data_IF_878393213002
#
_entry.id   IF_878393213002
#
_cell.length_a   1.000
_cell.length_b   1.000
_cell.length_c   1.000
_cell.angle_alpha   90.00
_cell.angle_beta   90.00
_cell.angle_gamma   90.00
#
_symmetry.space_group_name_H-M   'P 1'
#
loop_
_entity.id
_entity.type
_entity.pdbx_description
1 polymer ?
#
# COMPACT_ATOMS: atom_id res chain seq x y z
N UNK A 1 -54.30 51.60 -0.09
CA UNK A 1 -53.87 52.46 1.21
C UNK A 1 -53.35 50.87 1.79
N UNK A 2 -52.13 50.58 2.41
CA UNK A 2 -50.91 51.91 2.52
C UNK A 2 -49.74 50.78 2.73
N UNK A 3 -48.64 50.61 1.65
CA UNK A 3 -47.39 50.93 1.97
C UNK A 3 -45.98 50.44 2.50
N UNK A 4 -45.52 49.51 1.54
CA UNK A 4 -44.30 49.01 1.63
C UNK A 4 -43.40 49.73 2.56
N UNK A 5 -42.27 49.03 3.30
CA UNK A 5 -40.78 49.38 3.17
C UNK A 5 -39.89 48.18 3.60
N UNK A 6 -38.84 47.84 3.06
CA UNK A 6 -37.38 46.71 3.66
C UNK A 6 -37.14 47.12 5.22
N UNK A 7 -36.69 46.09 5.65
CA UNK A 7 -35.04 45.63 6.41
C UNK A 7 -33.81 45.21 6.44
N UNK A 8 -33.16 45.88 5.74
CA UNK A 8 -31.51 45.90 5.61
C UNK A 8 -31.19 44.37 6.56
N UNK A 9 -30.54 43.85 5.58
CA UNK A 9 -28.78 42.63 6.08
C UNK A 9 -28.25 43.14 7.01
N UNK A 10 -27.47 43.17 8.02
CA UNK A 10 -26.32 43.38 8.54
C UNK A 10 -24.90 42.31 8.27
N UNK A 11 -24.27 43.37 7.96
CA UNK A 11 -23.02 42.59 7.69
C UNK A 11 -22.00 43.17 8.66
N UNK A 12 -21.62 41.99 9.42
CA UNK A 12 -20.19 41.77 10.85
C UNK A 12 -19.65 40.98 10.21
N UNK A 13 -18.26 40.49 10.43
CA UNK A 13 -17.46 41.67 10.09
C UNK A 13 -15.82 40.84 10.33
N UNK A 14 -15.04 41.07 9.28
CA UNK A 14 -13.80 40.91 9.13
C UNK A 14 -12.70 41.74 9.87
N UNK A 15 -12.26 40.93 10.71
CA UNK A 15 -10.87 41.28 11.19
C UNK A 15 -9.91 40.35 11.61
N UNK A 16 -8.45 41.06 11.54
CA UNK A 16 -7.64 40.67 12.04
C UNK A 16 -6.50 39.67 10.93
N UNK A 17 -5.57 39.50 10.41
CA UNK A 17 -4.54 39.18 10.66
C UNK A 17 -3.21 40.20 10.47
N UNK A 18 -1.77 40.05 11.47
CA UNK A 18 -0.73 40.81 11.49
C UNK A 18 0.25 40.95 9.81
N UNK A 19 0.21 42.07 9.45
CA UNK A 19 1.46 42.47 8.31
C UNK A 19 2.67 41.15 8.93
N UNK A 20 3.18 40.48 8.51
CA UNK A 20 4.55 39.92 8.60
C UNK A 20 5.32 40.89 8.11
N UNK A 21 6.63 41.18 9.11
CA UNK A 21 7.67 42.01 9.02
C UNK A 21 8.68 41.74 8.11
N UNK A 22 9.45 42.88 7.13
CA UNK A 22 10.39 43.11 6.34
C UNK A 22 11.90 41.93 6.76
N UNK A 23 12.26 41.30 5.69
CA UNK A 23 13.63 40.23 6.42
C UNK A 23 14.35 41.21 5.73
N UNK A 24 15.69 41.50 6.44
CA UNK A 24 16.52 41.99 6.51
C UNK A 24 17.73 41.14 5.62
N UNK A 25 18.24 41.37 4.67
CA UNK A 25 19.67 40.93 3.61
C UNK A 25 20.50 40.59 4.77
N UNK A 26 20.37 39.40 4.96
CA UNK A 26 22.26 38.71 5.48
C UNK A 26 22.92 38.18 4.19
N UNK A 27 24.27 38.82 3.81
CA UNK A 27 24.95 38.66 3.23
C UNK A 27 25.40 37.10 3.48
N UNK A 28 25.56 36.65 2.30
CA UNK A 28 26.07 35.17 2.24
C UNK A 28 27.47 34.82 1.82
N UNK A 29 28.41 34.27 2.36
CA UNK A 29 29.91 34.13 1.87
C UNK A 29 29.99 33.61 0.57
N UNK A 30 31.03 33.69 -0.27
CA UNK A 30 31.25 32.88 -1.49
C UNK A 30 32.09 31.19 -1.32
N UNK A 31 30.87 30.64 -1.89
CA UNK A 31 31.60 29.49 -2.09
C UNK A 31 32.20 28.75 -3.36
N UNK A 32 33.63 27.86 -3.63
CA UNK A 32 33.93 27.99 -4.82
C UNK A 32 33.50 26.77 -5.71
N UNK A 33 32.83 26.56 -6.44
CA UNK A 33 32.32 25.70 -7.05
C UNK A 33 31.02 25.51 -8.09
N UNK A 34 30.99 26.92 -9.11
CA UNK A 34 29.58 27.07 -10.29
C UNK A 34 29.65 25.75 -11.01
N UNK A 35 28.94 24.86 -10.53
CA UNK A 35 28.12 23.78 -11.98
C UNK A 35 27.42 24.90 -12.99
N UNK A 36 28.65 24.92 -13.52
CA UNK A 36 27.85 25.42 -15.11
C UNK A 36 26.71 24.87 -15.35
N UNK A 37 25.69 23.48 -15.07
CA UNK A 37 24.88 23.05 -15.69
C UNK A 37 23.75 24.03 -16.80
N UNK A 38 23.59 24.14 -17.59
CA UNK A 38 22.87 24.75 -18.64
C UNK A 38 21.54 24.20 -18.76
N UNK A 39 20.87 23.75 -17.55
CA UNK A 39 19.46 23.30 -17.58
C UNK A 39 19.14 24.02 -16.29
N UNK A 40 18.09 25.02 -16.30
CA UNK A 40 17.67 25.83 -15.47
C UNK A 40 17.41 24.82 -14.15
N UNK A 41 16.34 23.43 -14.31
CA UNK A 41 15.79 22.51 -12.94
C UNK A 41 16.98 22.25 -12.38
N UNK A 42 18.16 22.24 -13.00
CA UNK A 42 19.52 21.73 -12.18
C UNK A 42 19.72 22.85 -11.23
N UNK A 43 19.98 23.51 -11.65
CA UNK A 43 20.53 24.79 -10.95
C UNK A 43 19.31 25.33 -10.14
N UNK A 44 17.85 24.99 -10.28
CA UNK A 44 16.65 25.61 -9.19
C UNK A 44 16.84 23.93 -8.02
N UNK A 45 16.69 22.86 -8.51
CA UNK A 45 17.12 21.87 -8.01
C UNK A 45 18.42 22.32 -6.39
N UNK A 46 19.49 22.34 -7.02
CA UNK A 46 20.94 22.59 -6.48
C UNK A 46 20.47 24.13 -5.33
N UNK A 47 20.08 25.08 -5.71
CA UNK A 47 19.39 25.98 -5.15
C UNK A 47 18.47 25.68 -3.97
N UNK A 48 17.78 24.59 -4.16
CA UNK A 48 16.55 24.60 -3.58
C UNK A 48 17.26 23.46 -1.84
N UNK A 49 18.24 23.03 -2.35
CA UNK A 49 19.15 21.87 -1.48
C UNK A 49 19.86 23.18 -0.64
N UNK A 50 20.44 23.75 -1.38
CA UNK A 50 20.88 25.23 -0.51
C UNK A 50 20.26 25.38 0.88
N UNK A 51 18.84 25.59 0.46
CA UNK A 51 17.99 27.12 1.14
C UNK A 51 17.38 25.71 2.27
N UNK A 52 17.17 23.89 1.85
CA UNK A 52 16.00 23.64 2.34
C UNK A 52 16.27 23.14 3.88
N UNK A 53 18.05 23.27 4.08
CA UNK A 53 18.74 22.46 5.65
C UNK A 53 17.59 23.04 6.88
N UNK A 54 16.70 24.35 6.75
CA UNK A 54 15.96 24.79 7.75
C UNK A 54 14.85 24.31 7.39
N UNK A 55 14.22 23.66 6.67
CA UNK A 55 12.76 22.86 6.10
C UNK A 55 12.46 22.02 6.82
N UNK A 56 11.52 22.01 7.40
CA UNK A 56 11.01 20.46 6.98
C UNK A 56 11.33 19.03 5.96
N UNK A 57 11.78 18.15 6.55
CA UNK A 57 12.41 17.18 4.97
C UNK A 57 11.03 17.17 4.12
N UNK A 58 9.82 16.77 4.90
CA UNK A 58 8.26 16.75 4.27
C UNK A 58 8.30 17.84 3.19
N UNK A 59 7.81 19.12 3.74
CA UNK A 59 8.09 20.68 3.22
C UNK A 59 9.28 20.32 1.98
N UNK A 60 11.05 19.93 1.93
CA UNK A 60 11.39 19.93 0.63
C UNK A 60 11.11 19.28 -0.03
N UNK A 61 10.90 17.58 0.13
CA UNK A 61 10.31 16.60 -0.84
C UNK A 61 9.74 17.39 -1.34
N UNK A 62 8.19 18.06 -0.74
CA UNK A 62 7.14 18.58 -1.53
C UNK A 62 7.41 19.71 -2.53
N UNK A 63 8.38 20.52 -2.36
CA UNK A 63 8.91 21.67 -2.98
C UNK A 63 10.04 20.89 -4.11
N UNK A 64 10.39 19.47 -4.18
CA UNK A 64 11.20 19.30 -5.15
C UNK A 64 10.15 18.69 -6.04
N UNK A 65 9.32 17.88 -5.63
CA UNK A 65 8.23 17.42 -6.19
C UNK A 65 7.69 18.29 -7.02
N UNK A 66 7.14 19.16 -6.64
CA UNK A 66 6.84 20.23 -7.13
C UNK A 66 7.92 21.34 -8.55
N UNK A 67 8.79 21.07 -8.11
CA UNK A 67 9.76 21.64 -9.12
C UNK A 67 10.47 20.47 -10.13
N UNK A 68 10.07 19.46 -9.82
CA UNK A 68 10.67 18.63 -10.97
C UNK A 68 9.43 17.76 -11.55
N UNK A 69 9.40 17.56 -12.56
CA UNK A 69 8.08 17.08 -13.60
C UNK A 69 8.65 15.44 -13.04
N UNK A 70 7.32 14.77 -13.31
CA UNK A 70 7.37 13.70 -12.14
C UNK A 70 8.46 12.37 -13.30
N UNK A 71 8.35 12.78 -15.06
CA UNK A 71 9.32 12.09 -15.47
C UNK A 71 10.69 12.28 -15.74
N UNK A 72 11.13 13.38 -15.03
CA UNK A 72 12.51 13.88 -15.23
C UNK A 72 13.10 13.52 -13.64
N UNK A 73 12.00 13.16 -12.51
CA UNK A 73 12.47 12.91 -11.33
C UNK A 73 13.99 12.12 -11.15
N UNK A 74 13.59 10.79 -11.64
CA UNK A 74 14.72 9.51 -11.52
C UNK A 74 15.65 10.24 -12.21
N UNK A 75 16.02 10.61 -13.28
CA UNK A 75 17.31 11.32 -13.80
C UNK A 75 17.96 11.82 -12.91
N UNK A 76 17.12 13.10 -12.70
CA UNK A 76 17.46 14.27 -11.55
C UNK A 76 18.31 13.65 -10.39
N UNK A 77 17.25 12.34 -9.85
CA UNK A 77 18.14 11.88 -8.56
C UNK A 77 19.43 11.24 -8.99
N UNK A 78 19.35 10.36 -9.88
CA UNK A 78 20.82 9.89 -10.55
C UNK A 78 21.90 11.02 -11.08
N UNK A 79 21.89 12.04 -11.23
CA UNK A 79 22.51 12.86 -11.78
C UNK A 79 23.11 13.79 -10.46
N UNK A 80 22.02 13.98 -9.71
CA UNK A 80 22.28 14.85 -8.34
C UNK A 80 22.21 14.55 -6.79
N UNK A 81 21.39 14.01 -6.75
CA UNK A 81 21.17 13.51 -5.33
C UNK A 81 21.80 12.51 -4.92
N UNK A 82 22.25 11.17 -5.99
CA UNK A 82 23.16 9.61 -5.49
C UNK A 82 24.42 10.87 -5.18
N UNK A 83 25.01 11.45 -6.09
CA UNK A 83 26.43 12.21 -6.12
C UNK A 83 26.32 13.32 -4.57
N UNK A 84 25.55 13.60 -4.53
CA UNK A 84 25.55 14.44 -2.86
C UNK A 84 25.58 13.54 -1.95
N UNK A 85 24.51 12.14 -1.96
CA UNK A 85 24.56 11.09 -0.59
C UNK A 85 25.72 10.82 -0.58
N UNK A 86 26.84 10.15 -1.69
CA UNK A 86 27.81 9.14 -1.80
C UNK A 86 28.75 10.22 -1.42
N UNK A 87 28.46 11.59 -1.73
CA UNK A 87 30.11 12.66 -1.38
C UNK A 87 30.18 13.06 -0.42
N UNK A 88 31.56 13.58 0.47
CA UNK A 88 31.62 14.25 1.79
C UNK A 88 31.01 15.73 1.68
N UNK A 89 29.81 16.14 0.94
CA UNK A 89 29.26 17.33 1.42
C UNK A 89 28.46 17.14 2.97
N UNK A 90 28.34 18.71 3.05
CA UNK A 90 27.22 18.44 4.69
C UNK A 90 26.33 17.64 4.91
N UNK A 91 26.20 17.49 6.46
CA UNK A 91 25.88 16.46 6.78
C UNK A 91 24.25 16.43 6.54
N UNK A 92 23.49 17.54 6.84
CA UNK A 92 22.45 17.98 6.52
C UNK A 92 22.22 17.98 5.09
N UNK A 93 22.95 18.12 3.76
CA UNK A 93 22.43 18.14 2.88
C UNK A 93 22.39 16.23 2.50
N UNK A 94 23.22 15.72 2.92
CA UNK A 94 23.26 14.06 3.03
C UNK A 94 21.50 13.41 3.54
N UNK A 95 21.16 14.00 4.84
CA UNK A 95 20.19 13.73 5.24
C UNK A 95 18.83 13.90 4.36
N UNK A 96 19.50 15.52 3.65
CA UNK A 96 17.72 15.72 2.68
C UNK A 96 17.93 15.14 1.71
N UNK A 97 18.86 14.80 0.87
CA UNK A 97 18.89 14.07 -0.22
C UNK A 97 18.00 12.29 -0.16
N UNK A 98 18.67 11.97 1.08
CA UNK A 98 18.37 10.42 1.58
C UNK A 98 16.93 10.59 1.63
N UNK A 99 16.52 11.63 2.22
CA UNK A 99 14.51 11.90 2.97
C UNK A 99 14.26 12.18 1.55
N UNK A 100 14.89 12.91 0.55
CA UNK A 100 14.16 13.28 -1.44
C UNK A 100 13.84 12.16 -1.58
N UNK A 101 14.87 11.13 -1.85
CA UNK A 101 15.13 9.78 -2.26
C UNK A 101 14.27 8.77 -2.19
N UNK A 102 13.68 8.67 -0.52
CA UNK A 102 13.10 8.03 0.15
C UNK A 102 11.58 8.44 -0.29
N UNK A 103 11.44 9.93 -0.13
CA UNK A 103 9.84 10.35 -0.60
C UNK A 103 9.25 10.43 -1.86
N UNK A 104 10.25 10.30 -2.98
CA UNK A 104 9.80 10.41 -4.35
C UNK A 104 8.90 8.55 -4.29
N UNK A 105 8.90 7.86 -3.70
CA UNK A 105 7.73 6.68 -3.78
C UNK A 105 7.89 6.38 -2.32
N UNK A 106 7.17 7.13 -1.42
CA UNK A 106 6.44 6.62 0.23
C UNK A 106 5.31 6.24 0.15
N UNK A 107 4.59 6.62 -0.88
CA UNK A 107 2.90 5.78 -0.85
C UNK A 107 3.60 4.09 -0.71
N UNK A 108 4.71 3.34 -1.21
CA UNK A 108 4.84 2.02 -1.34
C UNK A 108 5.91 1.84 -0.54
N UNK A 109 6.13 0.75 0.05
CA UNK A 109 6.49 -0.12 0.87
C UNK A 109 7.81 0.23 0.39
N UNK A 110 9.21 0.07 1.09
CA UNK A 110 10.83 0.48 0.79
C UNK A 110 11.41 -0.68 0.44
N UNK A 111 10.56 -1.56 0.00
CA UNK A 111 11.43 -3.03 -1.14
C UNK A 111 11.35 -2.93 -2.65
N UNK A 112 10.12 -1.61 -3.02
CA UNK A 112 9.89 -1.31 -3.92
C UNK A 112 10.87 0.02 -4.91
N UNK A 113 11.14 0.53 -3.77
CA UNK A 113 11.94 1.80 -3.67
C UNK A 113 13.54 2.02 -4.96
N UNK A 114 13.86 2.10 -5.91
CA UNK A 114 14.80 1.64 -6.88
C UNK A 114 16.03 2.00 -5.99
N UNK A 115 16.09 3.19 -5.46
CA UNK A 115 17.26 3.46 -4.74
C UNK A 115 17.23 2.29 -3.12
N UNK A 116 16.51 1.76 -2.82
CA UNK A 116 17.01 0.81 -1.57
C UNK A 116 18.59 0.27 -1.25
N UNK A 117 19.14 -0.39 -2.69
CA UNK A 117 20.26 -0.60 -2.52
C UNK A 117 21.36 0.49 -2.14
N UNK A 118 21.18 1.44 -2.99
CA UNK A 118 21.97 2.72 -2.64
C UNK A 118 21.90 3.12 -1.31
N UNK A 119 20.50 3.31 -0.58
CA UNK A 119 20.66 3.66 0.74
C UNK A 119 21.11 2.98 1.59
N UNK A 120 20.67 2.03 1.39
CA UNK A 120 21.99 0.06 1.79
C UNK A 120 23.08 0.63 1.75
N UNK A 121 23.54 0.57 1.04
CA UNK A 121 25.13 0.50 0.83
C UNK A 121 25.45 2.33 1.45
N UNK A 122 25.02 3.38 1.73
CA UNK A 122 25.14 3.93 2.02
C UNK A 122 25.84 3.95 4.09
N UNK A 123 24.41 3.76 3.89
CA UNK A 123 23.98 2.90 5.55
C UNK A 123 25.52 1.96 5.96
N UNK A 124 25.87 1.05 5.28
CA UNK A 124 26.86 0.57 5.45
C UNK A 124 28.29 0.97 5.74
N UNK A 125 28.29 1.44 4.78
CA UNK A 125 29.40 2.39 4.41
C UNK A 125 29.59 3.34 5.75
N UNK A 126 28.62 4.39 6.08
CA UNK A 126 28.89 4.85 7.11
C UNK A 126 28.52 4.57 8.00
N UNK A 127 28.40 3.35 8.79
CA UNK A 127 27.88 3.15 10.11
C UNK A 127 29.29 2.35 10.30
N UNK A 128 30.26 1.77 9.41
CA UNK A 128 31.39 1.55 9.35
C UNK A 128 32.06 2.27 10.07
N UNK A 129 32.13 3.41 9.38
CA UNK A 129 33.03 4.86 9.41
C UNK A 129 33.14 4.95 10.51
N UNK A 130 31.34 5.57 11.36
CA UNK A 130 30.94 5.76 13.33
C UNK A 130 31.23 5.10 13.77
N UNK A 131 31.30 3.43 13.36
CA UNK A 131 31.67 2.35 14.54
C UNK A 131 33.41 2.85 14.69
N UNK A 132 34.17 2.26 13.68
CA UNK A 132 35.89 2.68 14.01
C UNK A 132 36.11 4.35 14.78
N UNK A 133 35.17 5.23 14.58
CA UNK A 133 35.85 5.99 15.30
C UNK A 133 34.86 5.89 16.87
N UNK A 134 34.30 5.70 17.00
CA UNK A 134 33.69 5.46 18.23
C UNK A 134 34.44 4.37 18.88
N UNK A 135 34.85 3.20 18.31
CA UNK A 135 36.16 2.47 19.22
C UNK A 135 37.73 3.30 19.69
N UNK A 136 37.69 4.50 18.68
CA UNK A 136 38.91 5.23 18.75
C UNK A 136 38.29 6.72 20.74
N UNK A 137 37.06 6.69 20.77
CA UNK A 137 36.81 7.19 22.14
C UNK A 137 35.82 8.69 21.14
N UNK A 138 35.78 8.51 20.48
CA UNK A 138 35.33 10.03 19.72
C UNK A 138 33.72 9.87 19.09
N UNK A 139 33.35 11.07 18.74
CA UNK A 139 31.82 10.99 18.53
C UNK A 139 32.73 11.19 17.25
N UNK A 140 31.48 10.57 16.08
CA UNK A 140 30.98 10.46 15.27
C UNK A 140 30.21 11.62 14.70
N UNK A 141 30.30 12.84 13.39
CA UNK A 141 28.97 13.50 13.11
C UNK A 141 28.19 12.65 12.04
N UNK A 142 28.36 11.48 11.86
CA UNK A 142 28.16 10.80 10.75
C UNK A 142 26.61 9.96 11.19
N UNK A 143 26.53 9.84 12.90
CA UNK A 143 25.59 8.95 13.08
C UNK A 143 24.16 9.50 13.16
N UNK A 144 24.17 10.57 12.54
CA UNK A 144 22.68 11.42 12.58
C UNK A 144 22.29 10.43 11.41
N UNK A 145 23.42 10.41 10.02
CA UNK A 145 23.02 10.29 8.90
C UNK A 145 22.35 8.66 8.90
N UNK A 146 23.15 7.87 9.51
CA UNK A 146 23.27 6.31 10.20
C UNK A 146 21.78 6.56 10.72
N UNK A 147 21.55 7.17 11.44
CA UNK A 147 20.03 6.86 11.85
C UNK A 147 19.01 7.47 10.96
N UNK A 148 19.44 8.35 10.02
CA UNK A 148 17.88 8.44 9.39
C UNK A 148 18.03 7.38 8.48
N UNK A 149 18.77 6.78 7.64
CA UNK A 149 19.23 5.87 6.91
C UNK A 149 18.55 4.98 7.57
N UNK A 150 18.90 4.52 8.73
CA UNK A 150 18.04 3.01 9.25
C UNK A 150 16.67 3.35 9.14
N UNK A 151 16.16 4.26 9.58
CA UNK A 151 14.75 4.87 10.03
C UNK A 151 14.31 4.29 8.48
N UNK A 152 14.26 5.23 7.36
CA UNK A 152 14.22 5.10 5.85
C UNK A 152 14.39 3.39 5.61
N UNK A 153 15.43 2.69 5.87
CA UNK A 153 15.14 1.23 5.65
C UNK A 153 14.34 0.73 5.86
N UNK A 154 14.29 0.71 6.87
CA UNK A 154 12.80 0.50 8.45
C UNK A 154 11.56 0.16 7.75
N UNK A 155 11.12 1.52 7.14
CA UNK A 155 9.83 1.45 6.85
C UNK A 155 8.99 3.02 7.54
N UNK A 156 9.83 3.61 8.48
CA UNK A 156 9.47 4.58 9.27
C UNK A 156 10.08 5.62 8.90
N UNK A 157 10.27 6.16 7.48
CA UNK A 157 10.62 7.56 6.90
C UNK A 157 9.80 8.48 7.10
N UNK A 158 8.45 8.39 7.28
CA UNK A 158 7.60 9.38 7.50
C UNK A 158 7.76 9.93 8.90
N UNK A 159 8.44 9.58 9.84
CA UNK A 159 8.72 9.60 11.26
C UNK A 159 9.66 11.25 10.59
N UNK A 160 10.45 11.29 9.89
CA UNK A 160 11.83 12.40 9.54
C UNK A 160 10.99 13.26 9.00
N UNK A 161 9.92 13.39 8.33
CA UNK A 161 8.96 14.22 7.45
C UNK A 161 8.98 15.61 8.65
N UNK A 162 8.18 15.74 9.53
CA UNK A 162 8.50 16.83 10.45
C UNK A 162 9.69 17.84 11.06
N UNK A 163 10.92 17.33 10.61
CA UNK A 163 11.92 17.65 11.33
C UNK A 163 13.23 18.50 9.95
N UNK A 164 13.53 19.28 10.23
CA UNK A 164 14.87 19.80 9.53
C UNK A 164 15.47 18.89 9.05
N UNK A 165 16.60 19.26 8.33
CA UNK A 165 17.99 18.50 8.30
C UNK A 165 18.58 19.20 9.02
N UNK A 166 19.19 20.61 9.06
CA UNK A 166 19.90 20.82 10.41
C UNK A 166 19.15 20.63 11.80
N UNK A 167 18.42 20.40 11.91
CA UNK A 167 17.51 20.65 13.54
C UNK A 167 18.52 19.06 14.03
N UNK A 168 18.42 18.23 12.46
CA UNK A 168 18.47 16.20 12.89
C UNK A 168 20.05 16.34 12.87
N UNK A 169 20.68 17.14 11.76
CA UNK A 169 22.59 17.14 12.23
C UNK A 169 22.83 17.25 13.91
N UNK A 170 22.26 18.32 14.51
CA UNK A 170 22.40 18.61 15.82
C UNK A 170 21.23 18.00 17.25
N UNK A 171 20.81 17.31 16.48
CA UNK A 171 19.85 16.80 18.18
C UNK A 171 20.88 15.37 18.70
N UNK A 172 21.50 15.30 19.98
CA UNK A 172 22.00 14.72 20.45
C UNK A 172 21.00 13.34 20.33
N UNK A 173 22.28 11.74 19.60
CA UNK A 173 21.06 10.74 19.50
C UNK A 173 20.99 9.73 20.91
N UNK A 174 20.22 9.30 21.46
CA UNK A 174 20.42 8.32 22.58
C UNK A 174 21.25 7.38 22.04
N UNK A 175 22.47 7.28 23.29
CA UNK A 175 22.69 5.65 23.33
C UNK A 175 22.31 4.50 22.66
N UNK A 176 20.86 4.32 22.73
CA UNK A 176 20.22 2.90 22.21
C UNK A 176 20.45 3.24 20.68
N UNK A 177 20.68 4.42 20.13
CA UNK A 177 20.15 4.76 18.31
C UNK A 177 21.83 4.66 17.52
N UNK A 178 23.05 4.55 18.56
CA UNK A 178 23.84 4.82 17.95
C UNK A 178 24.30 3.84 16.83
N UNK A 179 25.52 4.23 15.95
CA UNK A 179 25.66 3.73 14.71
C UNK A 179 25.78 1.99 14.97
N UNK A 180 26.69 1.75 16.06
CA UNK A 180 26.84 0.15 16.91
C UNK A 180 25.65 -0.35 16.76
N UNK A 181 24.68 -0.09 17.33
CA UNK A 181 23.23 -0.66 17.74
C UNK A 181 22.46 -0.81 16.57
N UNK A 182 22.81 -0.16 15.79
CA UNK A 182 21.86 -0.03 14.18
C UNK A 182 22.10 -0.95 13.83
N UNK A 183 21.37 -2.46 13.42
CA UNK A 183 21.11 -3.78 12.51
C UNK A 183 20.06 -3.41 11.87
N UNK A 184 20.55 -3.54 10.49
CA UNK A 184 19.39 -3.98 9.36
C UNK A 184 19.37 -5.71 8.78
N UNK A 185 18.40 -6.50 9.04
CA UNK A 185 18.39 -7.66 9.28
C UNK A 185 18.85 -7.94 7.33
N UNK A 186 19.90 -8.40 7.11
CA UNK A 186 21.06 -8.77 5.79
C UNK A 186 19.82 -9.62 4.77
N UNK A 187 19.03 -10.30 5.48
CA UNK A 187 17.89 -11.37 4.52
C UNK A 187 17.20 -10.50 4.05
N UNK A 188 16.23 -9.64 4.57
CA UNK A 188 15.63 -8.76 3.42
C UNK A 188 15.94 -7.65 2.46
N UNK A 189 17.70 -7.76 2.42
CA UNK A 189 18.40 -6.93 1.40
C UNK A 189 19.16 -8.05 0.29
N UNK A 190 19.12 -8.82 0.58
CA UNK A 190 20.16 -9.99 -0.10
C UNK A 190 19.37 -10.64 -0.65
N UNK A 191 17.96 -11.04 -0.97
CA UNK A 191 16.77 -11.98 -1.77
C UNK A 191 17.22 -12.14 -3.40
N UNK A 192 18.05 -11.75 -3.75
CA UNK A 192 18.06 -11.72 -5.25
C UNK A 192 19.37 -13.54 -5.52
N UNK A 193 19.63 -13.70 -4.76
CA UNK A 193 20.77 -14.88 -5.14
C UNK A 193 20.70 -15.84 -4.41
N UNK A 194 20.23 -17.03 -3.69
CA UNK A 194 20.22 -17.72 -3.00
C UNK A 194 18.79 -18.39 -2.66
N UNK A 195 18.06 -19.24 -3.57
CA UNK A 195 17.61 -20.56 -3.23
C UNK A 195 17.25 -21.74 -3.81
N UNK A 196 18.62 -22.47 -3.47
CA UNK A 196 19.15 -23.73 -4.34
C UNK A 196 17.41 -25.09 -3.53
N UNK A 197 16.90 -25.96 -4.17
CA UNK A 197 16.33 -26.72 -3.57
C UNK A 197 16.93 -28.13 -3.22
N UNK A 198 17.18 -28.44 -1.80
CA UNK A 198 17.87 -29.79 -1.77
C UNK A 198 16.81 -30.87 -1.67
N UNK A 199 17.69 -31.92 -3.05
CA UNK A 199 17.10 -32.83 -2.97
C UNK A 199 17.67 -34.11 -2.12
N UNK A 200 16.92 -34.44 -1.44
CA UNK A 200 17.62 -35.64 -0.74
C UNK A 200 17.49 -37.02 -1.37
N UNK A 201 18.64 -37.69 -2.07
CA UNK A 201 17.96 -38.81 -2.12
C UNK A 201 19.50 -39.89 -1.72
N UNK A 202 19.73 -40.76 -1.07
CA UNK A 202 20.27 -41.67 -1.22
C UNK A 202 21.91 -42.39 -1.24
N UNK A 203 22.76 -42.88 -0.52
CA UNK A 203 23.08 -43.81 -0.48
C UNK A 203 24.46 -43.91 0.74
N UNK A 204 23.70 -44.46 1.17
CA UNK A 204 24.62 -45.82 2.42
C UNK A 204 25.97 -45.93 3.06
N UNK A 205 25.77 -46.32 3.94
CA UNK A 205 26.26 -47.65 4.77
C UNK A 205 28.17 -47.60 5.34
N UNK A 206 28.47 -47.42 6.67
CA UNK A 206 28.75 -48.34 7.22
C UNK A 206 30.11 -47.60 8.08
N UNK A 207 30.01 -48.10 9.36
CA UNK A 207 31.52 -48.16 10.31
C UNK A 207 31.25 -47.46 11.66
N UNK A 208 31.48 -48.20 12.94
CA UNK A 208 31.48 -47.62 14.12
C UNK A 208 32.56 -47.32 14.34
N UNK A 209 32.75 -46.68 15.40
CA UNK A 209 33.96 -46.61 16.09
C UNK A 209 33.59 -45.40 17.28
N UNK A 210 33.57 -45.83 18.75
CA UNK A 210 33.85 -44.86 19.86
C UNK A 210 34.88 -44.34 20.08
N UNK A 211 34.42 -43.01 20.92
CA UNK A 211 35.62 -42.44 22.02
C UNK A 211 36.80 -41.74 21.30
N UNK A 212 36.86 -40.39 21.17
CA UNK A 212 37.94 -39.83 21.44
C UNK A 212 38.32 -38.10 21.66
N UNK A 213 38.45 -37.61 22.78
CA UNK A 213 39.12 -36.79 23.40
C UNK A 213 39.84 -35.79 23.06
N UNK A 214 39.74 -34.56 23.07
CA UNK A 214 40.92 -33.36 22.58
C UNK A 214 41.26 -32.35 21.37
N UNK A 215 41.63 -31.07 22.10
CA UNK A 215 42.40 -30.42 21.38
C UNK A 215 42.37 -29.40 20.25
N UNK A 216 42.11 -28.17 20.30
CA UNK A 216 42.49 -27.77 19.28
C UNK A 216 42.95 -27.36 18.56
N UNK A 217 42.95 -27.10 16.97
CA UNK A 217 44.40 -26.30 16.28
C UNK A 217 43.39 -25.64 14.75
N UNK A 218 43.27 -24.69 14.51
CA UNK A 218 42.62 -23.72 13.40
C UNK A 218 43.10 -24.23 12.16
N UNK A 219 41.84 -23.86 11.19
CA UNK A 219 41.83 -24.00 9.96
C UNK A 219 41.19 -22.44 9.63
N UNK A 220 41.98 -22.28 8.22
CA UNK A 220 41.82 -21.03 7.77
C UNK A 220 40.26 -21.29 6.80
N UNK A 221 39.31 -20.63 6.83
CA UNK A 221 37.86 -20.39 5.81
C UNK A 221 38.79 -20.16 4.44
N UNK A 222 38.12 -21.27 3.31
CA UNK A 222 38.41 -21.20 2.40
C UNK A 222 37.50 -19.51 1.62
N UNK A 223 37.65 -18.95 0.86
CA UNK A 223 36.93 -17.97 0.00
C UNK A 223 35.59 -18.02 -0.13
N UNK A 224 35.06 -17.30 0.20
CA UNK A 224 33.56 -17.51 -0.14
C UNK A 224 33.53 -17.22 -1.59
N UNK A 225 33.09 -18.32 -2.68
CA UNK A 225 33.39 -17.48 -4.21
C UNK A 225 31.67 -17.48 -3.94
N UNK A 226 31.10 -16.68 -4.63
CA UNK A 226 30.52 -15.96 -4.87
C UNK A 226 29.69 -16.43 -5.99
N UNK A 227 28.77 -17.62 -6.30
CA UNK A 227 28.33 -18.16 -6.72
C UNK A 227 27.61 -17.20 -7.89
N UNK A 228 27.73 -16.56 -9.18
CA UNK A 228 26.38 -16.31 -9.80
C UNK A 228 25.68 -17.01 -10.12
N UNK A 229 24.13 -16.57 -9.52
CA UNK A 229 23.38 -17.18 -9.85
C UNK A 229 22.82 -17.25 -11.62
N UNK A 230 23.39 -18.32 -11.98
CA UNK A 230 22.95 -18.88 -13.61
C UNK A 230 21.75 -18.70 -13.82
N UNK A 231 21.00 -17.80 -14.12
CA UNK A 231 19.27 -17.79 -13.85
C UNK A 231 18.86 -18.73 -15.05
N UNK A 232 18.47 -19.75 -14.93
CA UNK A 232 18.34 -20.80 -16.74
C UNK A 232 16.87 -20.42 -16.92
N UNK A 233 17.25 -20.25 -18.54
CA UNK A 233 15.84 -20.64 -19.58
C UNK A 233 14.59 -20.57 -18.92
N UNK A 234 14.41 -21.52 -18.22
CA UNK A 234 13.11 -21.73 -17.76
C UNK A 234 12.57 -20.67 -16.47
N UNK A 235 13.32 -20.35 -16.07
CA UNK A 235 13.13 -19.44 -15.01
C UNK A 235 12.70 -18.09 -15.33
N UNK A 236 13.52 -17.78 -16.62
CA UNK A 236 13.03 -16.22 -17.29
C UNK A 236 11.88 -16.66 -17.77
N UNK A 237 11.53 -17.44 -18.54
CA UNK A 237 10.05 -17.78 -19.15
C UNK A 237 9.20 -17.97 -18.40
N UNK A 238 9.05 -18.50 -16.60
CA UNK A 238 8.37 -18.24 -16.38
C UNK A 238 8.05 -16.42 -15.31
N UNK A 239 9.05 -15.69 -15.07
CA UNK A 239 9.07 -14.55 -14.68
C UNK A 239 8.53 -13.77 -16.07
N UNK A 240 8.43 -14.02 -17.18
CA UNK A 240 8.16 -13.42 -18.01
C UNK A 240 6.47 -14.01 -18.41
N UNK A 241 6.11 -15.11 -17.87
CA UNK A 241 4.78 -15.25 -18.09
C UNK A 241 3.70 -14.66 -16.93
N UNK A 242 4.61 -14.49 -15.47
CA UNK A 242 4.01 -13.57 -14.17
C UNK A 242 4.03 -12.51 -14.65
N UNK A 243 5.07 -11.20 -15.58
CA UNK A 243 5.53 -10.24 -15.79
C UNK A 243 3.93 -9.35 -16.54
N UNK A 244 3.67 -10.68 -17.63
CA UNK A 244 2.31 -10.98 -18.77
C UNK A 244 1.16 -10.79 -17.74
N UNK A 245 1.54 -11.78 -16.54
CA UNK A 245 0.15 -11.85 -15.98
C UNK A 245 -0.28 -10.45 -15.13
N UNK A 246 0.95 -9.88 -14.83
CA UNK A 246 0.67 -8.63 -13.62
C UNK A 246 0.55 -7.36 -14.56
N UNK A 247 0.95 -7.48 -15.58
CA UNK A 247 0.17 -6.48 -16.83
C UNK A 247 -1.40 -6.27 -17.23
N UNK A 248 -1.51 -8.22 -17.22
CA UNK A 248 -2.80 -7.96 -17.78
C UNK A 248 -3.82 -7.48 -16.49
N UNK A 249 -3.70 -7.95 -14.99
CA UNK A 249 -4.13 -7.73 -13.83
C UNK A 249 -4.15 -6.56 -14.32
N UNK A 250 -3.14 -5.48 -14.19
CA UNK A 250 -3.56 -3.93 -14.20
C UNK A 250 -4.17 -3.49 -15.10
N UNK A 251 -4.45 -4.15 -16.20
CA UNK A 251 -4.88 -3.94 -17.51
C UNK A 251 -6.55 -3.96 -17.13
N UNK A 252 -6.97 -5.48 -16.24
CA UNK A 252 -8.48 -5.63 -15.29
C UNK A 252 -9.39 -4.84 -14.21
N UNK A 253 -8.24 -3.53 -14.00
CA UNK A 253 -8.53 -2.39 -13.11
C UNK A 253 -9.25 -1.56 -14.15
N UNK A 254 -8.91 -1.02 -15.17
CA UNK A 254 -9.21 -0.09 -15.98
C UNK A 254 -10.40 -0.45 -17.20
N UNK A 255 -10.14 -1.69 -17.48
CA UNK A 255 -11.13 -2.71 -18.70
C UNK A 255 -11.22 -3.86 -18.35
N UNK A 256 -12.77 -3.94 -18.83
CA UNK A 256 -12.59 -5.46 -19.44
C UNK A 256 -11.84 -6.12 -20.27
N UNK A 257 -11.36 -6.97 -19.85
CA UNK A 257 -10.20 -8.38 -20.40
C UNK A 257 -11.15 -9.15 -21.10
N UNK A 258 -10.64 -9.35 -22.10
CA UNK A 258 -11.32 -10.45 -23.35
C UNK A 258 -10.57 -11.69 -22.91
N UNK A 259 -11.80 -12.58 -23.83
CA UNK A 259 -11.68 -14.01 -22.83
C UNK A 259 -9.97 -14.30 -23.11
N UNK A 260 -9.54 -14.22 -24.29
CA UNK A 260 -8.05 -14.96 -24.29
C UNK A 260 -7.16 -13.99 -23.18
N UNK A 261 -7.35 -13.05 -22.88
CA UNK A 261 -6.42 -12.77 -21.42
C UNK A 261 -7.10 -12.95 -20.53
N UNK A 262 -8.21 -13.05 -19.88
CA UNK A 262 -8.87 -14.19 -18.96
C UNK A 262 -8.05 -15.58 -18.89
N UNK A 263 -8.49 -16.51 -19.93
CA UNK A 263 -7.46 -17.23 -20.07
C UNK A 263 -6.06 -17.61 -20.04
N UNK A 264 -5.39 -16.34 -20.39
CA UNK A 264 -4.11 -16.20 -19.82
C UNK A 264 -3.92 -16.46 -18.05
N UNK A 265 -4.53 -15.18 -17.97
CA UNK A 265 -4.65 -14.89 -16.05
C UNK A 265 -4.97 -15.50 -15.14
N UNK A 266 -6.25 -16.43 -15.43
CA UNK A 266 -6.73 -17.44 -14.55
C UNK A 266 -5.92 -18.66 -13.82
N UNK A 267 -4.54 -19.46 -14.91
CA UNK A 267 -4.02 -20.21 -14.22
C UNK A 267 -3.20 -20.15 -13.26
N UNK A 268 -2.54 -18.46 -13.39
CA UNK A 268 -1.68 -17.97 -12.71
C UNK A 268 -1.79 -16.90 -11.61
N UNK A 269 -3.17 -16.71 -11.31
CA UNK A 269 -3.96 -16.14 -10.31
C UNK A 269 -3.34 -16.46 -8.64
N UNK A 270 -2.79 -17.59 -8.61
CA UNK A 270 -2.14 -18.15 -7.13
C UNK A 270 -0.74 -17.85 -7.20
N UNK A 271 -0.17 -17.61 -8.03
CA UNK A 271 1.14 -17.02 -8.39
C UNK A 271 1.28 -15.97 -7.91
N UNK A 272 0.10 -15.14 -8.25
CA UNK A 272 -0.33 -13.32 -8.35
C UNK A 272 -0.32 -13.07 -7.00
N UNK A 273 -1.34 -13.86 -6.12
CA UNK A 273 -1.69 -13.80 -4.53
C UNK A 273 -0.49 -14.81 -3.61
N UNK A 274 0.76 -14.75 -4.05
CA UNK A 274 1.66 -15.62 -3.54
C UNK A 274 3.09 -15.34 -4.14
N UNK A 275 3.78 -14.09 -4.03
CA UNK A 275 3.64 -12.73 -2.73
C UNK A 275 2.19 -12.05 -3.32
N UNK A 276 1.62 -11.63 -2.19
CA UNK A 276 0.27 -10.52 -2.62
C UNK A 276 0.96 -9.85 -3.61
N UNK A 277 0.80 -9.35 -4.52
CA UNK A 277 1.04 -8.42 -6.11
C UNK A 277 -0.55 -7.35 -5.65
N UNK A 278 -1.20 -7.73 -4.88
CA UNK A 278 -2.89 -7.01 -5.35
C UNK A 278 -2.86 -6.07 -3.77
N UNK A 279 -3.16 -5.35 -3.78
CA UNK A 279 -3.61 -4.39 -2.98
C UNK A 279 -5.47 -4.58 -2.43
N UNK A 280 -5.66 -4.22 -1.85
CA UNK A 280 -7.80 -3.87 -1.25
C UNK A 280 -8.07 -3.29 -2.27
N UNK A 281 -7.33 -2.08 -2.71
CA UNK A 281 -7.54 -0.92 -3.43
C UNK A 281 -7.86 -0.80 -4.82
N UNK A 282 -7.36 -2.42 -5.48
CA UNK A 282 -6.95 -2.82 -7.03
C UNK A 282 -8.45 -3.80 -6.98
N UNK A 283 -9.25 -4.32 -5.87
CA UNK A 283 -10.11 -5.12 -6.15
C UNK A 283 -11.90 -4.22 -6.39
N UNK A 284 -12.41 -3.19 -6.17
CA UNK A 284 -13.49 -2.13 -6.56
C UNK A 284 -13.59 -2.36 -7.71
N UNK A 285 -12.29 -1.74 -8.66
CA UNK A 285 -12.41 -1.33 -10.24
C UNK A 285 -12.09 -2.70 -10.90
N UNK A 286 -12.14 -4.05 -10.44
CA UNK A 286 -11.28 -5.34 -11.24
C UNK A 286 -13.13 -5.81 -10.40
N UNK A 287 -14.06 -5.85 -9.97
CA UNK A 287 -15.04 -6.30 -9.67
C UNK A 287 -16.33 -5.30 -10.75
N UNK A 288 -15.84 -4.62 -10.86
CA UNK A 288 -16.71 -3.73 -11.74
C UNK A 288 -16.95 -3.94 -12.94
N UNK A 289 -15.50 -4.30 -13.64
CA UNK A 289 -14.96 -4.63 -14.72
C UNK A 289 -14.89 -6.48 -15.37
N UNK A 290 -14.82 -7.01 -14.08
CA UNK A 290 -14.29 -8.12 -14.69
C UNK A 290 -14.71 -9.20 -13.55
N UNK A 291 -16.03 -9.02 -13.28
CA UNK A 291 -16.73 -9.61 -11.86
C UNK A 291 -16.39 -11.68 -11.78
N UNK A 292 -15.72 -12.03 -13.55
CA UNK A 292 -15.75 -13.55 -13.03
C UNK A 292 -14.22 -13.94 -12.82
N UNK A 293 -13.34 -13.00 -12.88
CA UNK A 293 -11.88 -12.72 -12.60
C UNK A 293 -11.85 -12.18 -10.80
N UNK A 294 -12.50 -11.33 -10.64
CA UNK A 294 -12.47 -10.94 -9.43
C UNK A 294 -13.13 -12.28 -8.17
N UNK A 295 -13.78 -12.77 -8.48
CA UNK A 295 -14.36 -13.88 -8.17
C UNK A 295 -13.10 -14.95 -7.55
N UNK A 296 -12.69 -15.33 -8.63
CA UNK A 296 -11.23 -16.09 -8.38
C UNK A 296 -9.94 -15.61 -7.91
N UNK A 297 -9.88 -14.05 -7.79
CA UNK A 297 -8.93 -13.38 -6.55
C UNK A 297 -8.88 -12.86 -5.56
N UNK A 298 -10.58 -13.12 -5.52
CA UNK A 298 -10.96 -13.12 -3.89
C UNK A 298 -10.99 -14.38 -2.85
N UNK A 299 -10.96 -15.47 -3.93
CA UNK A 299 -10.85 -16.71 -3.53
C UNK A 299 -9.49 -17.20 -3.43
N UNK A 300 -8.22 -16.88 -3.91
CA UNK A 300 -7.08 -16.80 -3.86
C UNK A 300 -6.54 -16.19 -2.55
N UNK A 301 -6.73 -14.75 -2.80
CA UNK A 301 -6.63 -13.75 -1.71
C UNK A 301 -7.17 -14.48 -0.38
N UNK A 302 -8.60 -14.60 -0.05
CA UNK A 302 -8.57 -15.34 1.19
C UNK A 302 -8.23 -16.26 1.59
N UNK A 303 -7.71 -17.52 0.78
CA UNK A 303 -7.14 -18.78 1.28
C UNK A 303 -5.41 -19.01 0.98
N UNK A 304 -4.86 -17.64 0.65
CA UNK A 304 -3.61 -17.47 0.80
C UNK A 304 -3.27 -17.14 2.08
N UNK A 305 -2.63 -18.33 3.01
CA UNK A 305 -1.95 -18.24 4.07
C UNK A 305 -1.29 -16.47 4.60
N UNK A 306 -1.56 -16.32 5.39
CA UNK A 306 -0.35 -15.00 5.87
C UNK A 306 0.65 -15.49 6.38
N UNK A 307 1.72 -16.13 5.56
CA UNK A 307 2.95 -16.03 6.13
C UNK A 307 3.51 -15.05 6.81
N UNK A 308 3.82 -14.65 7.88
CA UNK A 308 3.87 -12.97 8.75
C UNK A 308 4.65 -12.31 8.19
N UNK A 309 4.82 -12.00 6.88
CA UNK A 309 5.47 -10.66 6.20
C UNK A 309 4.92 -9.94 5.60
N UNK A 310 3.46 -10.25 5.67
CA UNK A 310 2.44 -9.26 4.96
C UNK A 310 1.45 -8.52 5.22
N UNK A 311 1.94 -6.97 5.92
CA UNK A 311 1.10 -6.15 6.06
C UNK A 311 -0.35 -5.88 6.26
N UNK A 312 -1.06 -7.14 5.37
CA UNK A 312 -2.51 -6.73 5.05
C UNK A 312 -3.20 -8.03 4.67
N UNK A 313 -3.78 -8.28 5.96
CA UNK A 313 -4.40 -9.48 6.34
C UNK A 313 -5.93 -9.61 5.42
N UNK A 314 -6.02 -11.20 5.42
CA UNK A 314 -7.59 -10.93 4.97
C UNK A 314 -8.40 -10.11 5.04
N UNK A 315 -8.82 -9.38 7.01
CA UNK A 315 -9.90 -8.28 6.87
C UNK A 315 -9.62 -7.35 5.80
N UNK A 316 -8.42 -6.89 5.32
CA UNK A 316 -8.37 -5.89 4.66
C UNK A 316 -9.05 -5.98 3.26
N UNK A 317 -9.72 -6.98 2.61
CA UNK A 317 -9.82 -7.64 1.77
C UNK A 317 -11.60 -7.93 1.42
N UNK A 318 -12.09 -8.53 2.74
CA UNK A 318 -13.63 -8.52 3.09
C UNK A 318 -13.78 -6.92 3.69
N UNK A 319 -13.37 -5.70 4.20
CA UNK A 319 -13.42 -4.79 4.07
C UNK A 319 -13.85 -3.63 3.03
N UNK A 320 -13.38 -4.27 1.99
CA UNK A 320 -13.37 -3.82 0.17
C UNK A 320 -15.17 -4.13 -0.27
N UNK A 321 -14.97 -5.86 0.22
CA UNK A 321 -16.46 -6.25 0.10
C UNK A 321 -17.75 -5.62 0.04
N UNK A 322 -17.32 -4.96 1.72
CA UNK A 322 -18.36 -4.35 2.46
C UNK A 322 -18.68 -2.98 1.80
N UNK A 323 -17.89 -2.52 1.05
CA UNK A 323 -18.02 -1.05 0.62
C UNK A 323 -18.39 -0.86 -0.68
N UNK A 324 -18.59 -2.37 -1.37
CA UNK A 324 -19.18 -2.31 -2.77
C UNK A 324 -20.06 -1.56 -3.15
N UNK A 325 -20.38 -0.68 -4.39
CA UNK A 325 -21.40 -0.32 -4.84
C UNK A 325 -22.03 -1.21 -5.21
N UNK A 326 -23.82 -1.24 -4.90
CA UNK A 326 -24.80 -1.74 -4.96
C UNK A 326 -25.25 -1.98 -7.02
N UNK A 327 -24.21 -2.59 -7.22
CA UNK A 327 -24.29 -2.88 -8.72
C UNK A 327 -24.09 -4.20 -9.47
N UNK A 328 -24.81 -4.99 -10.25
CA UNK A 328 -24.75 -6.48 -11.10
C UNK A 328 -23.72 -7.01 -10.69
N UNK A 329 -22.49 -6.58 -10.90
CA UNK A 329 -21.30 -7.07 -10.88
C UNK A 329 -20.76 -7.54 -9.19
N UNK A 330 -21.42 -6.58 -8.42
CA UNK A 330 -20.99 -6.43 -6.90
C UNK A 330 -21.78 -7.49 -6.25
N UNK A 331 -23.35 -8.06 -6.66
CA UNK A 331 -23.95 -8.56 -6.30
C UNK A 331 -23.69 -9.92 -6.48
N UNK A 332 -23.14 -10.17 -8.03
CA UNK A 332 -22.84 -11.36 -8.76
C UNK A 332 -21.93 -11.96 -8.03
N UNK A 333 -20.55 -11.60 -8.08
CA UNK A 333 -19.46 -11.84 -7.05
C UNK A 333 -19.94 -11.88 -5.62
N UNK A 334 -20.55 -11.36 -4.70
CA UNK A 334 -21.08 -11.99 -3.23
C UNK A 334 -22.16 -13.06 -3.24
N UNK A 335 -23.43 -13.42 -4.50
CA UNK A 335 -23.93 -14.52 -4.30
C UNK A 335 -22.88 -15.88 -4.29
N UNK A 336 -21.90 -15.64 -5.51
CA UNK A 336 -20.76 -16.31 -5.78
C UNK A 336 -20.02 -17.40 -4.39
N UNK A 337 -19.52 -15.76 -4.10
CA UNK A 337 -18.52 -16.05 -2.47
C UNK A 337 -19.88 -16.98 -1.19
N UNK A 338 -20.72 -16.73 -0.87
CA UNK A 338 -21.44 -17.12 -0.22
C UNK A 338 -22.23 -18.76 -0.73
N UNK A 339 -21.82 -18.95 -1.75
CA UNK A 339 -22.18 -20.59 -2.44
C UNK A 339 -20.24 -21.16 -1.88
N UNK A 340 -19.47 -20.56 -1.87
CA UNK A 340 -18.31 -21.18 -1.61
C UNK A 340 -18.00 -21.98 -0.57
N UNK A 341 -17.81 -23.06 -0.58
CA UNK A 341 -17.53 -24.01 0.37
C UNK A 341 -16.35 -23.99 0.42
N UNK A 342 -14.87 -23.55 -0.07
CA UNK A 342 -13.87 -23.75 -0.02
C UNK A 342 -13.29 -23.40 1.40
N UNK A 343 -12.58 -24.39 2.14
CA UNK A 343 -11.65 -23.73 3.11
C UNK A 343 -11.12 -23.00 3.64
N UNK A 344 -11.49 -22.12 4.24
CA UNK A 344 -10.03 -20.88 4.66
C UNK A 344 -10.16 -21.12 6.16
N UNK A 345 -8.79 -20.74 6.98
CA UNK A 345 -8.52 -20.18 8.61
C UNK A 345 -9.34 -18.95 8.76
N UNK A 346 -9.90 -19.18 9.77
CA UNK A 346 -10.39 -17.97 10.19
C UNK A 346 -9.65 -16.95 10.91
N UNK A 347 -9.23 -15.47 10.77
CA UNK A 347 -8.11 -14.61 11.04
C UNK A 347 -8.54 -14.70 12.54
N UNK A 348 -9.82 -14.65 13.05
CA UNK A 348 -9.78 -14.35 14.52
C UNK A 348 -9.99 -15.97 15.15
N UNK A 349 -10.23 -16.61 15.68
CA UNK A 349 -10.77 -17.73 16.21
C UNK A 349 -9.20 -18.98 15.36
N UNK A 350 -8.66 -18.85 14.44
CA UNK A 350 -7.42 -19.62 13.97
C UNK A 350 -8.84 -21.38 13.12
N UNK A 351 -9.77 -21.36 13.47
CA UNK A 351 -9.98 -22.67 13.23
C UNK A 351 -10.64 -22.98 11.37
N UNK A 352 -11.04 -23.82 11.32
CA UNK A 352 -11.01 -23.86 9.82
C UNK A 352 -12.37 -23.65 9.71
N UNK A 353 -13.22 -22.72 8.99
CA UNK A 353 -14.30 -22.05 7.78
C UNK A 353 -14.45 -22.78 6.76
N UNK A 354 -15.67 -21.55 6.28
CA UNK A 354 -15.84 -21.67 5.04
C UNK A 354 -15.73 -20.42 4.25
N UNK A 355 -15.57 -19.94 3.11
CA UNK A 355 -15.39 -19.02 2.44
C UNK A 355 -17.32 -18.08 2.47
N UNK A 356 -18.22 -18.90 2.09
CA UNK A 356 -19.05 -18.75 2.68
C UNK A 356 -19.81 -18.50 3.94
N UNK A 357 -19.20 -19.10 4.90
CA UNK A 357 -19.64 -18.76 6.36
C UNK A 357 -18.88 -17.38 6.60
N UNK A 358 -17.46 -17.19 6.31
CA UNK A 358 -16.90 -15.85 6.81
C UNK A 358 -17.27 -15.07 6.14
N UNK A 359 -18.04 -15.00 4.80
CA UNK A 359 -18.73 -13.69 3.89
C UNK A 359 -20.08 -13.26 4.62
N UNK A 360 -20.49 -14.38 5.11
CA UNK A 360 -21.73 -14.25 5.59
C UNK A 360 -21.70 -13.94 7.05
N UNK A 361 -21.01 -14.05 8.01
CA UNK A 361 -20.58 -13.71 9.42
C UNK A 361 -20.51 -11.89 8.75
N UNK A 362 -19.55 -11.77 8.17
CA UNK A 362 -18.44 -10.41 8.31
C UNK A 362 -18.88 -9.31 7.26
N UNK A 363 -19.41 -10.22 6.06
CA UNK A 363 -19.51 -8.88 5.10
C UNK A 363 -20.95 -8.89 4.81
N UNK A 364 -22.12 -9.52 4.97
CA UNK A 364 -23.00 -9.72 4.32
C UNK A 364 -24.03 -8.60 4.61
N UNK A 365 -24.23 -8.75 5.87
CA UNK A 365 -24.64 -7.70 6.99
C UNK A 365 -25.04 -6.20 6.09
N UNK A 366 -23.32 -6.11 6.76
CA UNK A 366 -22.53 -4.57 6.22
C UNK A 366 -22.70 -3.92 4.95
N UNK A 367 -22.52 -5.19 4.03
CA UNK A 367 -22.86 -4.86 2.63
C UNK A 367 -24.31 -4.53 2.45
N UNK A 368 -25.53 -5.05 2.99
CA UNK A 368 -26.81 -4.52 3.02
C UNK A 368 -26.64 -3.50 3.12
N UNK A 369 -26.39 -3.10 4.53
CA UNK A 369 -26.10 -1.62 5.18
C UNK A 369 -26.21 -0.68 4.09
N UNK A 370 -24.54 -0.98 3.56
CA UNK A 370 -23.78 0.66 3.22
C UNK A 370 -24.61 0.14 1.84
N UNK A 371 -25.50 -0.61 1.22
CA UNK A 371 -26.13 -0.51 -0.43
C UNK A 371 -27.28 0.64 -0.14
N UNK A 372 -27.81 -0.06 1.33
CA UNK A 372 -29.11 0.88 1.54
C UNK A 372 -28.53 2.43 1.64
N UNK A 373 -27.62 2.62 2.33
CA UNK A 373 -27.49 4.17 2.56
C UNK A 373 -26.70 4.57 0.85
N UNK A 374 -25.92 3.60 0.23
CA UNK A 374 -25.67 4.75 -1.25
C UNK A 374 -27.03 4.91 -2.12
N UNK A 375 -27.92 3.47 -1.92
CA UNK A 375 -29.01 4.11 -2.43
C UNK A 375 -29.92 5.20 -2.49
N UNK A 376 -30.33 5.11 -1.10
CA UNK A 376 -30.81 6.61 -0.41
C UNK A 376 -29.70 8.54 -1.12
N UNK A 377 -28.53 7.80 -0.89
CA UNK A 377 -28.20 9.37 -1.17
C UNK A 377 -27.85 9.60 -2.80
N UNK A 378 -28.34 7.98 -3.72
CA UNK A 378 -28.50 8.26 -4.92
C UNK A 378 -29.84 9.00 -5.39
N UNK A 379 -30.83 8.78 -4.73
CA UNK A 379 -32.27 9.17 -4.97
C UNK A 379 -31.93 10.58 -4.31
N UNK A 380 -31.12 11.01 -3.13
CA UNK A 380 -31.14 12.51 -2.83
C UNK A 380 -30.69 12.86 -3.81
N UNK A 381 -29.55 12.75 -4.65
CA UNK A 381 -28.73 13.81 -5.82
C UNK A 381 -29.66 13.44 -6.55
N UNK A 382 -30.99 12.61 -7.26
CA UNK A 382 -31.48 12.71 -7.95
C UNK A 382 -32.40 13.43 -8.30
N UNK A 383 -33.07 13.63 -6.73
CA UNK A 383 -33.96 14.49 -6.52
C UNK A 383 -33.99 16.12 -6.20
N UNK A 384 -32.42 16.07 -6.07
CA UNK A 384 -31.33 17.97 -6.39
C UNK A 384 -31.25 17.72 -7.62
N UNK A 385 -31.14 17.31 -8.52
CA UNK A 385 -31.10 17.14 -10.00
C UNK A 385 -29.22 17.50 -10.54
N UNK A 386 -28.90 16.45 -9.54
CA UNK A 386 -27.22 16.76 -9.26
C UNK A 386 -27.03 15.88 -10.42
N UNK A 387 -27.86 14.50 -10.58
CA UNK A 387 -27.27 13.16 -11.55
C UNK A 387 -28.85 13.03 -12.51
N UNK A 388 -28.91 12.88 -13.93
CA UNK A 388 -30.18 12.69 -14.52
C UNK A 388 -30.17 11.61 -14.82
N UNK A 389 -29.39 10.04 -14.58
CA UNK A 389 -29.19 9.37 -14.61
C UNK A 389 -29.83 8.14 -13.53
N UNK A 390 -30.76 6.73 -14.18
CA UNK A 390 -31.92 6.03 -13.32
C UNK A 390 -30.47 4.99 -12.68
N UNK A 391 -29.47 5.36 -12.28
CA UNK A 391 -28.45 4.73 -10.90
C UNK A 391 -29.14 3.78 -10.24
N UNK A 392 -30.65 4.88 -9.78
CA UNK A 392 -31.38 4.72 -7.91
C UNK A 392 -31.96 3.61 -9.24
N UNK A 393 -32.98 3.86 -9.66
CA UNK A 393 -33.82 2.75 -9.88
C UNK A 393 -33.47 1.51 -10.40
N UNK A 394 -32.56 1.52 -11.35
CA UNK A 394 -31.75 0.03 -11.60
C UNK A 394 -31.27 -0.50 -10.60
N UNK A 395 -30.51 0.22 -9.23
CA UNK A 395 -29.72 -0.02 -8.10
C UNK A 395 -30.83 -0.79 -7.38
N UNK A 396 -32.23 -0.24 -7.25
CA UNK A 396 -33.30 -0.46 -6.23
C UNK A 396 -33.64 -1.73 -6.80
N UNK A 397 -34.03 -2.32 -8.01
CA UNK A 397 -34.48 -3.46 -8.66
C UNK A 397 -33.42 -4.09 -8.66
N UNK A 398 -31.74 -4.22 -8.76
CA UNK A 398 -30.88 -4.95 -8.93
C UNK A 398 -30.74 -5.63 -7.35
N UNK A 399 -31.01 -4.63 -6.44
CA UNK A 399 -30.87 -5.00 -5.27
C UNK A 399 -32.05 -5.82 -4.57
N UNK A 400 -33.33 -5.39 -5.06
CA UNK A 400 -34.30 -6.58 -4.49
C UNK A 400 -34.07 -7.73 -5.34
N UNK A 401 -33.78 -7.95 -6.53
CA UNK A 401 -33.53 -9.29 -7.01
C UNK A 401 -32.36 -9.85 -6.36
N UNK A 402 -31.03 -9.25 -5.71
CA UNK A 402 -30.59 -9.96 -5.12
C UNK A 402 -30.62 -10.39 -3.82
N UNK A 403 -31.03 -9.69 -3.10
CA UNK A 403 -31.79 -10.07 -1.56
C UNK A 403 -32.64 -11.14 -2.05
N UNK A 404 -33.71 -11.48 -3.27
CA UNK A 404 -34.63 -12.46 -3.12
C UNK A 404 -33.87 -13.68 -3.82
N UNK A 405 -32.83 -13.69 -4.24
CA UNK A 405 -31.91 -14.91 -4.68
C UNK A 405 -31.25 -15.33 -3.41
N UNK A 406 -31.03 -14.43 -2.01
CA UNK A 406 -30.35 -14.65 -0.87
C UNK A 406 -31.49 -15.58 -0.08
N UNK A 407 -33.03 -14.85 -0.01
CA UNK A 407 -33.56 -15.99 0.45
C UNK A 407 -34.28 -17.09 -0.18
N UNK A 408 -34.39 -17.30 -1.47
CA UNK A 408 -34.40 -18.27 -2.36
C UNK A 408 -33.11 -19.34 -2.36
N UNK A 409 -31.54 -18.75 -1.65
CA UNK A 409 -30.91 -19.94 -1.39
C UNK A 409 -30.60 -20.28 0.00
N UNK A 410 -31.88 -19.96 1.30
CA UNK A 410 -31.93 -20.01 2.23
C UNK A 410 -30.70 -19.11 3.11
N UNK A 411 -29.71 -18.44 2.36
CA UNK A 411 -28.25 -17.78 3.45
C UNK A 411 -29.28 -16.48 4.30
N UNK A 412 -30.44 -15.94 4.12
CA UNK A 412 -31.43 -15.11 4.81
C UNK A 412 -32.54 -15.68 5.10
N UNK A 413 -32.87 -15.86 6.23
CA UNK A 413 -34.23 -16.17 6.93
C UNK A 413 -35.43 -15.39 6.91
N UNK A 414 -36.46 -15.78 5.96
CA UNK A 414 -37.72 -14.66 6.10
C UNK A 414 -38.03 -14.64 7.36
N UNK A 415 -38.55 -15.16 7.75
CA UNK A 415 -39.15 -15.57 8.92
C UNK A 415 -37.80 -14.51 10.46
N UNK A 416 -36.79 -14.34 10.37
CA UNK A 416 -35.53 -13.72 10.91
C UNK A 416 -36.23 -12.35 11.17
N UNK A 417 -36.50 -11.68 12.22
CA UNK A 417 -36.94 -9.89 12.44
C UNK A 417 -35.51 -9.26 12.29
N UNK A 418 -34.56 -10.06 13.04
CA UNK A 418 -32.92 -9.49 12.89
C UNK A 418 -32.72 -9.49 11.46
N UNK A 419 -32.72 -10.30 10.60
CA UNK A 419 -31.84 -10.44 9.26
C UNK A 419 -33.37 -9.62 8.14
N UNK A 420 -34.12 -9.32 8.66
CA UNK A 420 -35.42 -9.11 7.61
C UNK A 420 -35.69 -7.44 7.79
N UNK A 421 -35.23 -7.08 8.82
CA UNK A 421 -36.36 -5.69 9.48
C UNK A 421 -35.85 -4.23 8.61
N UNK A 422 -34.34 -4.31 7.94
CA UNK A 422 -34.27 -3.58 7.38
C UNK A 422 -34.68 -3.41 5.69
N UNK A 423 -34.77 -4.57 5.56
CA UNK A 423 -35.08 -5.19 3.87
C UNK A 423 -36.24 -4.46 3.56
N UNK A 424 -37.27 -4.76 4.62
CA UNK A 424 -39.00 -4.88 5.05
C UNK A 424 -39.07 -3.46 4.67
N UNK A 425 -38.33 -2.55 6.00
CA UNK A 425 -38.49 -1.09 5.88
C UNK A 425 -38.03 -0.51 4.47
N UNK A 426 -36.52 -0.83 3.76
CA UNK A 426 -36.62 -0.36 2.44
C UNK A 426 -37.26 -1.16 1.35
N UNK A 427 -37.71 -1.91 1.53
CA UNK A 427 -38.93 -2.33 -0.03
C UNK A 427 -40.47 -1.57 0.40
N UNK A 428 -40.59 -1.44 1.75
CA UNK A 428 -41.95 -0.71 1.85
C UNK A 428 -41.48 0.90 1.18
N UNK A 429 -40.86 1.10 1.98
CA UNK A 429 -40.33 2.67 0.99
C UNK A 429 -40.02 2.90 -0.46
N UNK A 430 -39.70 2.21 -1.38
CA UNK A 430 -39.56 1.83 -2.65
C UNK A 430 -40.34 1.57 -3.32
N UNK A 431 -41.61 0.78 -2.97
CA UNK A 431 -42.95 0.25 -3.06
C UNK A 431 -43.71 0.61 -4.69
N UNK A 432 -43.01 1.70 -5.01
CA UNK A 432 -43.10 2.11 -6.27
C UNK A 432 -42.55 1.39 -7.17
N UNK A 433 -41.13 0.60 -6.92
CA UNK A 433 -40.65 -0.37 -7.91
C UNK A 433 -41.37 -1.47 -7.85
N UNK A 434 -41.67 -2.39 -8.53
CA UNK A 434 -42.14 -3.49 -8.81
C UNK A 434 -41.56 -4.45 -8.08
N UNK A 435 -40.00 -4.73 -8.39
CA UNK A 435 -39.16 -5.34 -7.56
C UNK A 435 -39.64 -5.76 -5.78
N UNK A 436 -40.07 -4.22 -5.86
CA UNK A 436 -39.42 -3.85 -4.20
C UNK A 436 -40.91 -4.19 -3.50
N UNK A 437 -42.06 -3.95 -4.01
CA UNK A 437 -43.12 -4.71 -3.80
C UNK A 437 -43.33 -6.34 -3.84
N UNK A 438 -42.78 -6.59 -4.65
CA UNK A 438 -43.00 -8.23 -5.38
C UNK A 438 -41.94 -8.47 -3.95
N UNK A 439 -40.59 -8.31 -3.07
CA UNK A 439 -40.04 -8.53 -1.99
C UNK A 439 -40.95 -8.55 -1.08
N UNK A 440 -41.40 -7.06 -1.07
CA UNK A 440 -41.85 -6.59 0.07
C UNK A 440 -42.86 -7.84 0.83
N UNK A 441 -43.82 -7.99 0.06
CA UNK A 441 -44.59 -8.86 -0.31
C UNK A 441 -44.44 -10.33 0.16
N UNK A 442 -43.11 -10.95 -0.09
CA UNK A 442 -42.27 -12.67 0.25
C UNK A 442 -41.98 -11.93 1.63
N UNK A 443 -41.70 -11.43 2.42
CA UNK A 443 -41.48 -10.70 3.78
C UNK A 443 -42.09 -10.61 4.31
N UNK A 444 -43.03 -10.08 3.76
CA UNK A 444 -44.61 -9.92 4.86
C UNK A 444 -45.24 -11.04 5.23
N UNK A 445 -45.16 -12.00 4.03
CA UNK A 445 -45.78 -13.25 4.32
C UNK A 445 -45.21 -14.03 5.12
N UNK A 446 -43.81 -14.00 5.12
CA UNK A 446 -43.12 -14.66 6.18
C UNK A 446 -43.46 -14.64 7.57
N UNK A 447 -44.08 -13.15 7.80
CA UNK A 447 -44.35 -13.17 9.24
C UNK A 447 -46.03 -12.83 10.00
N UNK A 448 -46.84 -13.45 9.14
CA UNK A 448 -47.82 -14.32 8.83
C UNK A 448 -48.04 -15.60 8.69
#
# INVERSE_FOLDING_TARGET
>A
MTRASPVTPVTAGSRFFPKSSTTTNILSPPFPGQISSGDPVRASVAHLLVRAYTLPCSTAAQAFSQLVQPTARFQLALDVLLPLLNSSADLAQRILASFILYSMYAPYPISLNPFKSALYATFVKERGYATKIAAEGSFSDSEQLVWVLWKILKGDGNDIGPYSPSTLTRSPLLPELRASNLILDEENFSETNASEPATSAISSLQGDSEAQIYTAKGRPSPAAQTVEAQVTLEEDEKNERIAQAMKLLLAARERVLTLTEQRILTPLISNLTSPTMITSMDLPPIVAHNSNLAYQLSIALLTSTSSNTQSQGPSAYLDVLKQLPPTLPSFDILVRLLQDTSTVIDPVTGGKTTIADLVRVDVLGRFIHESIKWLENAEREERQGLVSDDRFAKGVQNFCRFYSSLLRLGIVDADSDADTTEMVHFALQNSRFEEATALYRVLAAGRF
#
